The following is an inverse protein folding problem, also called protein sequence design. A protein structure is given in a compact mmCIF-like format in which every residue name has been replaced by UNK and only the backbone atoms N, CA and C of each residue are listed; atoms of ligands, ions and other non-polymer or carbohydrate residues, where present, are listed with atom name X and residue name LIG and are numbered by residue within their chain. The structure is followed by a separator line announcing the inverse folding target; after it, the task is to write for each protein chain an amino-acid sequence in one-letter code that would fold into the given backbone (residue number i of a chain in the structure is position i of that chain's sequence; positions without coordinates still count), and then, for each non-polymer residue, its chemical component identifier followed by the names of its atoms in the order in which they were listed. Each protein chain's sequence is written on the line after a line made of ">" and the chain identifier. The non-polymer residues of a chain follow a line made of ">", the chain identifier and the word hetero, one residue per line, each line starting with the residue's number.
data_IF_431358070215
#
_entry.id   IF_431358070215
#
_cell.length_a   1.000
_cell.length_b   1.000
_cell.length_c   1.000
_cell.angle_alpha   90.00
_cell.angle_beta   90.00
_cell.angle_gamma   90.00
#
_symmetry.space_group_name_H-M   'P 1'
#
loop_
_entity.id
_entity.type
_entity.pdbx_description
1 polymer ?
#
# COMPACT_ATOMS: atom_id res chain seq x y z
N UNK A 1 31.84 -11.16 -16.15
CA UNK A 1 31.24 -11.13 -14.34
C UNK A 1 29.78 -11.52 -14.33
N UNK A 2 29.56 -12.41 -13.72
CA UNK A 2 28.06 -12.68 -13.53
C UNK A 2 27.59 -11.09 -12.07
N UNK A 3 26.65 -10.81 -12.66
CA UNK A 3 26.06 -9.69 -11.16
C UNK A 3 24.72 -10.85 -11.03
N UNK A 4 24.92 -10.74 -9.02
CA UNK A 4 24.44 -11.59 -8.51
C UNK A 4 23.74 -10.94 -7.54
N UNK A 5 21.97 -10.51 -8.18
CA UNK A 5 21.22 -9.20 -7.64
C UNK A 5 20.40 -10.17 -6.43
N UNK A 6 20.29 -9.78 -5.22
CA UNK A 6 18.61 -10.21 -4.46
C UNK A 6 17.93 -10.74 -5.68
N UNK A 7 17.22 -11.93 -5.10
CA UNK A 7 15.96 -12.09 -5.38
C UNK A 7 14.90 -11.07 -5.73
N UNK A 8 14.09 -10.99 -6.84
CA UNK A 8 13.22 -10.09 -6.99
C UNK A 8 12.40 -10.20 -6.54
N UNK A 9 11.38 -9.22 -5.08
CA UNK A 9 10.60 -9.23 -4.75
C UNK A 9 9.41 -9.14 -5.18
N UNK A 10 8.02 -9.34 -4.81
CA UNK A 10 6.71 -9.39 -5.26
C UNK A 10 5.02 -8.98 -4.32
N UNK A 11 4.59 -8.62 -4.17
CA UNK A 11 3.55 -8.47 -3.10
C UNK A 11 2.85 -10.56 -3.24
N UNK A 12 2.75 -10.66 -2.05
CA UNK A 12 1.47 -11.80 -1.69
C UNK A 12 0.04 -11.51 -0.95
N UNK A 13 -0.51 -12.37 -1.70
CA UNK A 13 -1.99 -12.64 -1.05
C UNK A 13 -2.89 -14.27 -1.60
N UNK A 14 -2.01 -14.93 -1.30
CA UNK A 14 -3.09 -15.94 -1.50
C UNK A 14 -2.62 -16.61 -3.20
N UNK A 15 -2.36 -17.79 -3.23
CA UNK A 15 -2.59 -18.43 -4.60
C UNK A 15 -3.37 -19.67 -5.08
N UNK A 16 -4.37 -19.46 -4.10
CA UNK A 16 -5.89 -19.99 -4.24
C UNK A 16 -6.43 -20.64 -6.13
N UNK A 17 -6.48 -20.98 -6.84
CA UNK A 17 -6.83 -21.23 -8.18
C UNK A 17 -8.04 -20.01 -8.10
N UNK A 18 -8.41 -19.57 -9.38
CA UNK A 18 -9.55 -18.76 -9.47
C UNK A 18 -10.61 -19.70 -9.82
N UNK A 19 -10.32 -20.90 -9.98
CA UNK A 19 -11.40 -22.43 -10.71
C UNK A 19 -12.28 -22.82 -8.83
N UNK A 20 -11.32 -22.38 -7.46
CA UNK A 20 -12.35 -22.58 -7.01
C UNK A 20 -13.27 -21.69 -6.13
N UNK A 21 -14.38 -22.25 -5.51
CA UNK A 21 -15.33 -21.31 -5.49
C UNK A 21 -14.72 -20.53 -4.18
N UNK A 22 -15.61 -19.20 -3.81
CA UNK A 22 -15.25 -18.77 -2.64
C UNK A 22 -15.60 -19.20 -1.69
N UNK A 23 -16.83 -19.59 -1.18
CA UNK A 23 -17.32 -20.50 -0.20
C UNK A 23 -16.10 -21.57 0.30
N UNK A 24 -15.23 -22.28 -0.58
CA UNK A 24 -14.49 -23.03 -0.42
C UNK A 24 -13.20 -22.31 -0.54
N UNK A 25 -12.81 -21.39 -0.37
CA UNK A 25 -11.32 -20.80 0.63
C UNK A 25 -11.24 -20.77 2.08
N UNK A 26 -10.67 -21.10 2.65
CA UNK A 26 -10.80 -20.95 3.82
C UNK A 26 -10.15 -19.17 4.34
N UNK A 27 -10.70 -18.87 5.88
CA UNK A 27 -10.22 -17.93 6.23
C UNK A 27 -9.12 -17.94 6.17
N UNK A 28 -8.26 -18.39 6.40
CA UNK A 28 -6.52 -18.63 6.44
C UNK A 28 -6.27 -18.05 5.62
N UNK A 29 -6.72 -18.14 3.96
CA UNK A 29 -6.40 -18.14 2.93
C UNK A 29 -6.49 -16.94 2.30
N UNK A 30 -7.29 -15.79 3.14
CA UNK A 30 -8.14 -14.90 3.01
C UNK A 30 -7.56 -13.71 4.01
N UNK A 31 -6.60 -12.37 3.06
CA UNK A 31 -5.84 -11.27 3.52
C UNK A 31 -6.80 -10.22 3.90
N UNK A 32 -7.07 -9.60 4.86
CA UNK A 32 -8.14 -8.01 5.32
C UNK A 32 -6.94 -6.86 5.41
N UNK A 33 -7.46 -6.11 4.81
CA UNK A 33 -6.31 -4.46 4.96
C UNK A 33 -7.52 -4.17 5.77
N UNK A 34 -7.27 -3.70 7.43
CA UNK A 34 -7.95 -3.09 8.40
C UNK A 34 -7.82 -1.41 8.11
N UNK A 35 -8.53 -0.68 7.12
CA UNK A 35 -8.06 0.44 7.16
C UNK A 35 -8.56 1.26 8.27
N UNK A 36 -8.09 1.74 9.22
CA UNK A 36 -8.23 2.62 10.76
C UNK A 36 -8.49 3.49 10.57
N UNK A 37 -7.99 4.42 10.10
CA UNK A 37 -8.24 5.84 9.74
C UNK A 37 -7.91 6.31 8.04
N UNK A 38 -8.20 6.74 8.13
CA UNK A 38 -8.63 7.28 6.76
C UNK A 38 -8.39 9.02 6.22
N UNK A 39 -8.24 9.92 7.57
CA UNK A 39 -8.26 11.36 7.65
C UNK A 39 -6.45 11.62 7.48
N UNK A 40 -6.70 12.33 6.56
CA UNK A 40 -5.38 13.60 6.07
C UNK A 40 -5.30 14.87 6.57
N UNK A 41 -4.48 14.96 7.35
CA UNK A 41 -4.09 16.44 8.06
C UNK A 41 -2.71 15.98 8.70
N UNK A 42 -2.95 17.49 9.90
CA UNK A 42 -1.36 18.09 10.58
C UNK A 42 -1.19 16.52 11.10
N UNK A 43 -1.98 16.37 12.11
CA UNK A 43 -1.79 15.15 13.14
C UNK A 43 -2.00 13.54 12.52
N UNK A 44 -1.90 13.35 11.00
CA UNK A 44 -1.63 12.27 10.14
C UNK A 44 -0.85 12.23 9.26
N UNK A 45 -1.09 12.05 7.93
CA UNK A 45 -0.49 12.29 6.36
C UNK A 45 -0.46 13.82 6.22
N UNK A 46 0.28 14.55 7.02
CA UNK A 46 0.18 16.02 6.16
C UNK A 46 0.45 15.96 4.99
N UNK A 47 0.76 15.36 3.74
CA UNK A 47 0.46 16.00 2.33
C UNK A 47 -0.89 15.64 1.64
N UNK A 48 -0.87 16.42 0.74
CA UNK A 48 -2.11 17.27 0.08
C UNK A 48 -1.99 16.72 -1.25
N UNK A 49 -1.50 15.04 -1.33
CA UNK A 49 -1.38 14.87 -2.72
C UNK A 49 -2.16 14.53 -3.61
N UNK A 50 -2.39 15.39 -5.12
CA UNK A 50 -3.60 15.84 -5.67
C UNK A 50 -4.23 14.47 -6.40
N UNK A 51 -3.19 13.20 -6.32
CA UNK A 51 -3.77 12.22 -6.68
C UNK A 51 -4.07 11.19 -5.46
N UNK A 52 -3.89 11.57 -4.23
CA UNK A 52 -4.80 11.11 -2.94
C UNK A 52 -5.93 10.83 -2.80
N UNK A 53 -6.05 8.90 -2.58
CA UNK A 53 -7.44 8.23 -2.64
C UNK A 53 -8.35 9.02 -1.63
N UNK A 54 -7.91 8.83 -0.10
CA UNK A 54 -8.11 9.47 1.04
C UNK A 54 -8.38 11.07 1.16
N UNK A 55 -7.98 12.10 0.12
CA UNK A 55 -8.15 12.93 -0.74
C UNK A 55 -9.22 13.59 -1.46
N UNK A 56 -8.85 12.25 -2.42
CA UNK A 56 -10.21 12.48 -3.84
C UNK A 56 -11.47 11.45 -3.72
N UNK A 57 -11.94 10.93 -2.57
CA UNK A 57 -12.64 9.60 -2.64
C UNK A 57 -13.96 9.93 -1.70
N UNK A 58 -14.99 10.12 -1.83
CA UNK A 58 -15.81 10.47 -0.37
C UNK A 58 -16.23 9.15 0.23
N UNK A 59 -15.94 8.27 -0.23
CA UNK A 59 -16.65 6.69 0.21
C UNK A 59 -15.30 6.85 1.83
N UNK A 60 -13.76 7.41 1.66
CA UNK A 60 -12.77 6.61 2.28
C UNK A 60 -12.33 8.25 2.82
N UNK A 61 -12.97 9.24 2.25
CA UNK A 61 -12.60 10.57 2.93
C UNK A 61 -13.03 10.91 4.62
N UNK A 62 -12.17 11.21 5.35
CA UNK A 62 -12.00 11.62 6.98
C UNK A 62 -12.92 10.43 7.24
N UNK A 63 -12.42 9.34 7.23
CA UNK A 63 -13.41 8.25 8.27
C UNK A 63 -12.49 7.31 9.15
N UNK A 64 -12.72 6.92 10.41
CA UNK A 64 -12.27 6.07 11.37
C UNK A 64 -12.67 5.51 11.61
N UNK A 65 -11.76 4.38 11.84
CA UNK A 65 -13.00 3.56 13.54
C UNK A 65 -12.66 4.34 14.75
N UNK A 66 -13.18 4.10 15.52
CA UNK A 66 -12.90 4.21 16.92
C UNK A 66 -11.63 3.91 17.55
N UNK A 67 -10.85 4.58 18.23
CA UNK A 67 -9.60 3.80 18.47
C UNK A 67 -9.23 2.90 19.41
N UNK A 68 -9.97 3.04 20.38
CA UNK A 68 -9.92 1.59 20.83
C UNK A 68 -10.84 0.38 20.63
N UNK A 69 -11.30 0.63 19.48
CA UNK A 69 -12.31 -0.20 18.78
C UNK A 69 -11.68 -1.30 17.64
N UNK A 70 -10.90 -0.42 16.86
CA UNK A 70 -9.70 -1.15 15.95
C UNK A 70 -9.23 -2.41 16.56
N UNK A 71 -8.56 -2.66 17.58
CA UNK A 71 -7.71 -3.81 18.09
C UNK A 71 -8.90 -4.85 18.39
N UNK A 72 -9.99 -4.62 18.28
CA UNK A 72 -11.12 -5.49 18.83
C UNK A 72 -11.56 -6.28 17.55
N UNK A 73 -11.63 -5.28 16.58
CA UNK A 73 -11.93 -5.45 15.36
C UNK A 73 -11.00 -6.32 14.54
N UNK A 74 -9.66 -6.01 14.77
CA UNK A 74 -8.69 -7.06 14.81
C UNK A 74 -8.29 -8.79 15.06
N UNK A 75 -8.79 -8.29 16.62
CA UNK A 75 -7.96 -9.88 17.66
C UNK A 75 -10.00 -10.70 16.89
N UNK A 76 -10.94 -10.08 16.39
CA UNK A 76 -12.16 -10.34 16.25
C UNK A 76 -11.98 -11.15 15.26
N UNK A 77 -11.52 -10.78 14.08
CA UNK A 77 -11.41 -11.14 12.81
C UNK A 77 -10.13 -12.28 12.73
N UNK A 78 -9.33 -12.27 13.71
CA UNK A 78 -8.19 -13.08 13.73
C UNK A 78 -8.37 -14.39 14.15
N UNK A 79 -9.46 -14.04 15.45
CA UNK A 79 -9.50 -14.98 15.38
C UNK A 79 -10.51 -16.23 14.91
N UNK A 80 -10.68 -15.78 13.65
CA UNK A 80 -11.87 -16.70 12.89
C UNK A 80 -10.84 -17.52 11.42
N UNK A 81 -9.57 -16.97 12.03
CA UNK A 81 -8.57 -17.64 11.05
C UNK A 81 -8.19 -16.72 10.21
N UNK A 82 -8.52 -15.39 9.67
CA UNK A 82 -8.20 -14.42 8.70
C UNK A 82 -6.69 -13.68 8.84
N UNK A 83 -6.03 -13.49 7.73
CA UNK A 83 -4.84 -12.37 7.76
C UNK A 83 -5.44 -10.83 7.92
N UNK A 84 -5.25 -10.65 9.24
CA UNK A 84 -5.66 -9.27 9.33
C UNK A 84 -4.65 -7.79 9.47
N UNK A 85 -4.22 -7.23 8.12
CA UNK A 85 -3.20 -6.09 8.31
C UNK A 85 -3.70 -4.63 8.83
N UNK A 86 -3.73 -4.04 10.04
CA UNK A 86 -4.13 -2.86 10.05
C UNK A 86 -3.25 -1.74 9.50
N UNK A 87 -4.31 -0.58 8.64
CA UNK A 87 -3.55 0.37 8.19
C UNK A 87 -4.32 1.84 8.71
N UNK A 88 -3.36 2.85 8.01
CA UNK A 88 -3.69 4.03 8.58
C UNK A 88 -2.54 4.80 7.65
N UNK A 89 -3.30 6.08 7.86
CA UNK A 89 -2.44 7.26 6.88
C UNK A 89 -0.96 7.49 6.85
N UNK A 90 -0.64 7.09 7.72
CA UNK A 90 1.14 7.42 8.38
C UNK A 90 1.32 6.95 9.59
N UNK A 91 2.28 6.27 9.84
CA UNK A 91 2.24 4.99 10.99
C UNK A 91 2.95 5.90 12.28
N UNK A 92 3.56 7.27 11.82
CA UNK A 92 3.58 8.30 12.87
C UNK A 92 2.37 9.30 13.21
N UNK A 93 1.08 9.19 13.06
CA UNK A 93 0.12 10.03 12.66
C UNK A 93 -0.19 9.60 14.63
N UNK A 94 -0.83 11.04 14.73
CA UNK A 94 -1.40 10.94 16.11
C UNK A 94 -0.18 10.67 17.15
N UNK A 95 1.14 11.35 16.90
CA UNK A 95 2.57 11.01 17.51
C UNK A 95 2.65 9.45 17.84
N UNK A 96 2.70 8.79 17.00
CA UNK A 96 2.87 7.04 16.67
C UNK A 96 1.91 6.29 17.53
N UNK A 97 0.40 6.65 17.96
CA UNK A 97 -0.31 6.10 18.75
C UNK A 97 -1.02 4.72 18.03
N UNK A 98 -1.18 4.74 16.95
CA UNK A 98 -1.29 3.06 16.31
C UNK A 98 -0.29 2.24 16.21
N UNK A 99 1.31 3.14 15.88
CA UNK A 99 2.17 1.73 16.46
C UNK A 99 2.30 1.01 17.90
N UNK A 100 1.86 2.72 19.01
CA UNK A 100 1.63 1.68 20.67
C UNK A 100 0.53 1.02 20.53
N UNK A 101 -0.85 0.68 20.13
CA UNK A 101 -1.48 -0.26 19.97
C UNK A 101 -1.29 -1.35 19.58
N UNK A 102 -0.97 -1.39 17.94
CA UNK A 102 -0.87 -2.55 16.95
C UNK A 102 0.83 -3.06 17.39
N UNK A 103 1.79 -2.85 17.69
CA UNK A 103 2.96 -3.44 17.41
C UNK A 103 3.67 -3.45 16.11
N UNK A 104 4.16 -3.86 15.95
CA UNK A 104 4.66 -3.88 14.45
C UNK A 104 3.82 -4.58 13.90
N UNK A 105 3.04 -3.72 12.41
CA UNK A 105 2.52 -4.34 11.65
C UNK A 105 3.11 -4.42 10.27
N UNK A 106 2.77 -5.10 9.01
CA UNK A 106 3.08 -4.77 7.87
C UNK A 106 1.69 -4.34 6.80
N UNK A 107 1.80 -3.21 6.39
CA UNK A 107 0.63 -2.51 5.40
C UNK A 107 0.80 -3.42 4.63
N UNK A 108 1.54 -4.40 3.92
CA UNK A 108 1.72 -5.60 2.79
C UNK A 108 2.30 -6.66 3.05
N UNK A 109 2.61 -7.37 1.77
CA UNK A 109 3.23 -9.03 2.34
C UNK A 109 4.19 -9.01 1.42
N UNK A 110 5.24 -8.89 1.04
CA UNK A 110 6.77 -9.01 0.27
C UNK A 110 7.07 -10.44 -0.01
N UNK A 111 6.78 -11.33 -0.68
CA UNK A 111 7.46 -12.81 -1.03
C UNK A 111 8.55 -12.40 -2.06
N UNK A 112 9.64 -13.74 -1.60
CA UNK A 112 11.01 -13.76 -2.98
C UNK A 112 10.71 -15.27 -3.32
N UNK A 113 11.48 -15.66 -4.47
CA UNK A 113 11.82 -17.39 -4.98
C UNK A 113 10.34 -18.17 -5.53
N UNK A 114 10.30 -18.77 -5.88
CA UNK A 114 9.42 -20.47 -5.33
C UNK A 114 8.46 -20.41 -4.76
N UNK A 115 9.45 -20.24 -3.65
CA UNK A 115 8.37 -21.00 -1.90
C UNK A 115 7.78 -20.15 -1.30
N UNK A 116 7.86 -18.67 -1.70
CA UNK A 116 7.14 -17.35 -1.31
C UNK A 116 7.96 -16.90 0.20
N UNK A 117 9.28 -17.33 -0.04
CA UNK A 117 10.35 -17.09 1.15
C UNK A 117 9.45 -15.58 1.66
N UNK A 118 9.34 -15.39 2.78
CA UNK A 118 9.19 -13.50 3.25
C UNK A 118 10.71 -12.77 3.10
N UNK A 119 10.59 -11.85 2.38
CA UNK A 119 11.63 -11.16 2.76
C UNK A 119 12.24 -10.21 4.16
N UNK A 120 13.35 -9.89 3.92
CA UNK A 120 14.08 -9.22 5.08
C UNK A 120 13.32 -8.52 5.77
N UNK A 121 13.07 -7.28 4.32
CA UNK A 121 11.88 -5.91 4.94
C UNK A 121 10.98 -6.28 5.72
N UNK A 122 10.17 -7.36 5.12
CA UNK A 122 8.59 -7.85 5.94
C UNK A 122 9.07 -8.68 7.65
N UNK A 123 10.61 -8.92 8.01
CA UNK A 123 10.98 -9.81 8.74
C UNK A 123 10.32 -8.94 10.32
N UNK A 124 10.48 -7.95 10.43
CA UNK A 124 10.50 -7.24 11.56
C UNK A 124 9.12 -5.80 11.75
N UNK A 125 8.08 -6.29 10.92
CA UNK A 125 7.26 -5.19 10.87
C UNK A 125 7.86 -3.60 9.77
N UNK A 126 6.48 -3.52 9.28
CA UNK A 126 7.14 -2.19 8.18
C UNK A 126 5.96 -0.74 8.76
N UNK A 127 6.87 0.53 9.01
CA UNK A 127 6.15 1.31 9.60
C UNK A 127 6.66 2.08 7.91
N UNK A 128 5.20 2.28 7.04
CA UNK A 128 5.01 3.10 6.38
C UNK A 128 4.83 4.84 6.50
N UNK A 129 5.56 5.73 6.22
CA UNK A 129 5.09 7.12 6.23
C UNK A 129 5.03 8.30 5.19
N UNK A 130 4.82 8.85 4.72
CA UNK A 130 4.40 10.09 4.04
C UNK A 130 5.84 10.44 4.13
N UNK A 131 7.00 10.64 5.23
CA UNK A 131 8.15 11.02 5.37
C UNK A 131 8.48 12.29 6.38
N UNK A 132 7.31 13.19 5.91
CA UNK A 132 7.29 14.96 6.74
C UNK A 132 6.98 14.61 8.22
N UNK A 133 6.98 13.56 9.10
CA UNK A 133 6.60 13.44 10.33
C UNK A 133 8.90 13.33 10.61
N UNK A 134 9.00 12.33 9.95
CA UNK A 134 10.96 12.36 10.57
C UNK A 134 11.15 13.83 9.98
N UNK A 135 10.98 14.66 9.20
CA UNK A 135 11.55 15.91 9.16
C UNK A 135 11.20 17.00 10.14
N UNK A 136 10.46 16.41 11.45
CA UNK A 136 10.23 17.33 12.61
C UNK A 136 11.92 17.15 13.27
N UNK A 137 11.93 17.89 14.41
CA UNK A 137 12.85 18.18 15.26
C UNK A 137 12.79 16.84 16.09
N UNK A 138 11.62 16.44 16.46
CA UNK A 138 11.92 15.19 17.30
C UNK A 138 11.79 14.19 16.47
N UNK A 139 12.39 13.72 15.59
CA UNK A 139 12.65 12.78 14.74
C UNK A 139 13.04 11.50 15.35
N UNK A 140 13.69 11.43 15.97
CA UNK A 140 15.05 10.83 17.09
C UNK A 140 13.62 9.94 17.96
N UNK A 141 13.24 10.57 18.61
CA UNK A 141 11.93 10.20 19.65
C UNK A 141 10.94 9.21 18.88
N UNK A 142 10.61 10.42 17.46
CA UNK A 142 9.46 8.95 16.31
C UNK A 142 10.24 7.39 16.33
N UNK A 143 11.72 7.87 15.66
CA UNK A 143 12.12 6.51 15.59
C UNK A 143 12.98 5.58 16.77
N UNK A 144 13.04 6.17 17.62
CA UNK A 144 12.73 5.30 18.90
C UNK A 144 11.48 4.52 19.36
N UNK A 145 10.17 5.32 19.37
CA UNK A 145 8.61 5.32 19.15
C UNK A 145 8.56 3.67 18.06
N UNK A 146 9.02 3.86 17.02
CA UNK A 146 9.17 2.79 15.73
C UNK A 146 9.37 1.50 16.44
N UNK A 147 11.25 2.16 16.76
CA UNK A 147 11.93 0.67 17.16
C UNK A 147 11.25 -0.35 18.68
N UNK A 148 10.82 0.88 19.60
CA UNK A 148 10.56 0.05 20.73
C UNK A 148 8.85 -0.55 20.41
N UNK A 149 8.47 -0.37 19.93
CA UNK A 149 6.87 -0.82 19.00
C UNK A 149 7.13 -2.14 18.41
N UNK A 150 8.72 -2.12 18.15
CA UNK A 150 9.43 -3.71 17.40
C UNK A 150 9.50 -3.09 15.73
N UNK A 151 9.24 -1.98 15.24
CA UNK A 151 9.35 -2.32 14.05
C UNK A 151 10.84 -2.16 13.53
N UNK A 152 11.23 -2.75 12.34
CA UNK A 152 12.47 -3.00 11.73
C UNK A 152 12.75 -2.40 10.34
N UNK A 153 11.46 -1.73 10.11
CA UNK A 153 11.49 -1.01 8.36
C UNK A 153 10.80 0.03 8.08
N UNK A 154 11.08 1.16 7.93
CA UNK A 154 10.49 2.31 7.07
C UNK A 154 10.46 2.22 5.89
N UNK A 155 9.30 2.49 5.52
CA UNK A 155 8.40 2.45 4.08
C UNK A 155 8.06 4.21 3.69
N UNK A 156 8.69 4.80 2.50
CA UNK A 156 8.46 5.83 2.37
C UNK A 156 8.31 5.59 0.89
N UNK A 157 6.99 6.55 0.07
CA UNK A 157 6.84 6.37 -1.09
C UNK A 157 7.80 7.90 -1.93
N UNK A 158 8.10 7.79 -2.45
CA UNK A 158 9.45 8.66 -3.38
C UNK A 158 8.54 9.55 -4.42
N UNK A 159 8.61 10.89 -5.04
CA UNK A 159 8.13 11.70 -5.23
C UNK A 159 9.12 12.66 -6.33
N UNK A 160 10.27 12.17 -7.23
CA UNK A 160 10.95 12.80 -7.68
C UNK A 160 11.86 12.22 -9.09
N UNK A 161 11.98 13.01 -9.28
CA UNK A 161 12.69 12.70 -11.33
C UNK A 161 14.00 13.15 -10.93
N UNK A 162 14.80 12.17 -11.30
CA UNK A 162 16.11 12.01 -11.73
C UNK A 162 16.94 12.32 -13.20
N UNK A 163 17.49 13.35 -12.72
CA UNK A 163 18.33 13.47 -13.72
C UNK A 163 19.92 12.68 -14.56
N UNK A 164 20.34 13.42 -15.46
CA UNK A 164 21.55 12.64 -15.79
C UNK A 164 22.68 12.33 -15.05
N UNK A 165 23.19 14.07 -14.02
CA UNK A 165 24.01 13.60 -13.03
C UNK A 165 23.39 12.62 -11.41
N UNK A 166 22.41 12.00 -11.57
CA UNK A 166 21.56 11.65 -10.68
C UNK A 166 21.65 12.31 -9.83
N UNK A 167 20.72 13.24 -9.48
CA UNK A 167 20.43 14.23 -8.79
C UNK A 167 18.89 14.34 -8.83
N UNK A 168 17.93 14.94 -7.89
CA UNK A 168 16.46 14.90 -8.02
C UNK A 168 16.84 16.26 -8.43
N UNK A 169 15.52 16.34 -9.38
CA UNK A 169 15.18 17.50 -10.50
C UNK A 169 14.05 18.04 -9.41
N UNK A 170 14.21 19.00 -8.88
CA UNK A 170 13.34 20.03 -7.61
C UNK A 170 12.80 21.51 -7.93
N UNK A 171 12.63 21.50 -9.32
CA UNK A 171 12.09 22.73 -9.90
C UNK A 171 10.83 22.80 -10.37
N UNK A 172 10.18 21.75 -8.99
CA UNK A 172 8.80 21.33 -10.00
C UNK A 172 8.40 20.67 -11.14
N UNK A 173 9.42 19.84 -11.95
CA UNK A 173 9.09 19.11 -12.67
C UNK A 173 7.78 18.16 -12.57
N UNK A 174 8.32 17.44 -11.24
CA UNK A 174 7.40 16.51 -10.87
C UNK A 174 6.26 16.79 -11.30
N UNK A 175 5.10 15.93 -12.42
CA UNK A 175 3.90 16.24 -12.31
C UNK A 175 2.54 16.26 -11.19
N UNK A 176 2.48 15.22 -10.49
CA UNK A 176 1.68 15.56 -9.21
C UNK A 176 2.14 16.48 -8.07
N UNK A 177 0.90 17.17 -7.86
CA UNK A 177 1.50 18.37 -6.67
C UNK A 177 0.58 17.52 -5.43
N UNK A 178 2.02 18.81 -4.14
CA UNK A 178 1.34 18.41 -2.80
C UNK A 178 1.23 17.00 -2.61
N UNK A 179 2.92 15.98 -3.04
CA UNK A 179 3.49 14.84 -2.91
C UNK A 179 5.05 15.45 -1.84
N UNK A 180 4.96 14.73 -1.39
CA UNK A 180 6.42 14.86 -0.41
C UNK A 180 7.68 14.84 -1.29
N UNK A 181 8.62 15.67 -1.75
CA UNK A 181 9.36 16.22 -2.34
C UNK A 181 10.88 15.15 -2.24
N UNK A 182 11.60 14.51 -4.03
CA UNK A 182 12.06 13.34 -3.64
C UNK A 182 13.47 14.21 -2.66
N UNK A 183 13.80 15.64 -2.54
CA UNK A 183 14.98 16.15 -1.73
C UNK A 183 15.02 16.10 -0.30
N UNK A 184 13.23 15.93 -0.01
CA UNK A 184 12.79 15.63 1.41
C UNK A 184 12.82 14.64 1.47
N UNK A 185 12.89 13.44 0.36
CA UNK A 185 13.24 11.97 1.23
C UNK A 185 14.73 11.41 1.39
N UNK A 186 15.41 11.88 0.81
CA UNK A 186 17.36 12.12 0.78
C UNK A 186 17.33 12.52 1.84
N UNK A 187 16.28 13.49 2.84
CA UNK A 187 17.38 14.24 4.13
C UNK A 187 16.52 13.14 5.12
N UNK A 188 15.19 12.69 4.53
CA UNK A 188 15.17 11.49 5.92
C UNK A 188 15.99 10.17 5.90
N UNK A 189 16.23 10.06 4.67
CA UNK A 189 16.97 8.84 4.53
C UNK A 189 18.89 8.47 5.42
N UNK A 190 18.75 10.04 5.14
CA UNK A 190 20.46 10.51 5.65
C UNK A 190 19.45 10.58 7.68
N UNK A 191 18.62 10.83 7.80
CA UNK A 191 18.15 10.74 9.10
C UNK A 191 17.98 9.62 9.78
N UNK A 192 17.52 8.32 9.34
CA UNK A 192 17.43 7.32 9.30
C UNK A 192 19.07 6.24 9.36
N UNK A 193 19.56 6.67 8.63
CA UNK A 193 21.09 6.24 8.46
C UNK A 193 21.82 6.60 9.68
N UNK A 194 21.81 8.03 10.76
CA UNK A 194 22.31 8.88 11.54
C UNK A 194 21.72 8.19 12.52
N UNK A 195 20.16 7.69 12.84
CA UNK A 195 19.75 7.08 14.04
C UNK A 195 20.61 5.55 13.74
N UNK A 196 20.41 4.99 12.39
CA UNK A 196 20.93 3.88 13.01
C UNK A 196 22.42 4.01 13.74
N UNK A 197 23.43 4.32 12.85
CA UNK A 197 24.93 4.76 13.34
C UNK A 197 25.08 4.87 15.19
N UNK A 198 24.13 6.03 15.82
CA UNK A 198 23.90 6.42 16.75
C UNK A 198 23.29 4.91 17.76
N UNK A 199 22.33 4.04 17.16
CA UNK A 199 22.15 2.67 17.85
C UNK A 199 23.32 1.98 17.70
N UNK A 200 24.10 1.77 16.69
CA UNK A 200 25.32 0.81 16.57
C UNK A 200 26.37 1.80 17.73
N UNK A 201 26.61 2.75 18.01
CA UNK A 201 27.92 3.43 18.75
C UNK A 201 27.41 3.11 20.14
N UNK A 202 25.98 3.15 20.59
CA UNK A 202 25.81 3.24 21.92
C UNK A 202 25.24 1.42 22.47
N UNK A 203 25.75 0.54 21.81
CA UNK A 203 24.89 -0.93 21.82
C UNK A 203 26.95 -1.16 22.50
N UNK A 204 26.51 -1.97 23.84
CA UNK A 204 27.66 -2.43 24.66
C UNK A 204 28.50 -3.69 23.47
N UNK A 205 29.74 -3.85 23.91
CA UNK A 205 30.53 -4.99 23.08
C UNK A 205 29.32 -6.18 23.53
N UNK A 206 29.40 -7.34 22.06
CA UNK A 206 28.44 -8.45 22.49
C UNK A 206 27.37 -8.59 23.07
N UNK A 207 26.54 -7.52 22.50
CA UNK A 207 25.12 -7.38 22.41
C UNK A 207 25.08 -7.03 21.17
N UNK A 208 23.64 -7.97 20.41
CA UNK A 208 23.07 -7.99 18.92
C UNK A 208 22.96 -6.32 19.11
N UNK A 209 22.95 -5.91 18.24
CA UNK A 209 22.65 -4.09 17.71
C UNK A 209 21.10 -4.03 17.85
N UNK A 210 20.50 -3.47 18.78
CA UNK A 210 18.71 -3.08 19.09
C UNK A 210 18.72 -2.56 17.72
N UNK A 211 17.81 -3.79 16.36
CA UNK A 211 17.21 -3.46 15.57
C UNK A 211 17.82 -2.13 14.70
N UNK A 212 18.73 -1.99 13.74
CA UNK A 212 18.29 -0.89 12.60
C UNK A 212 17.54 -0.87 11.91
N UNK A 213 17.16 0.28 11.33
CA UNK A 213 16.01 0.48 10.33
C UNK A 213 16.37 -0.16 9.17
N UNK A 214 15.82 -1.20 8.49
CA UNK A 214 15.44 -0.82 6.64
C UNK A 214 15.10 0.36 6.26
N UNK A 215 15.25 0.75 4.97
CA UNK A 215 14.61 1.80 4.35
C UNK A 215 14.19 0.91 2.87
N UNK A 216 12.38 1.15 2.91
CA UNK A 216 12.44 0.73 1.61
C UNK A 216 11.29 1.82 0.83
N UNK A 217 11.70 2.26 -0.51
CA UNK A 217 11.24 2.91 -1.07
C UNK A 217 10.59 3.06 -2.19
N UNK A 218 8.90 2.86 -2.21
CA UNK A 218 8.28 2.83 -3.59
C UNK A 218 8.15 4.23 -4.18
N UNK A 219 8.64 3.92 -5.75
CA UNK A 219 8.88 4.81 -6.70
C UNK A 219 7.31 4.82 -7.65
N UNK A 220 6.72 5.67 -7.54
CA UNK A 220 5.35 5.51 -8.73
C UNK A 220 5.55 5.88 -10.00
N UNK A 221 5.42 5.03 -11.09
CA UNK A 221 6.35 4.75 -12.45
C UNK A 221 4.63 5.52 -13.33
N UNK A 222 5.02 6.16 -14.21
CA UNK A 222 4.05 6.80 -14.93
C UNK A 222 4.71 6.99 -16.30
N UNK A 223 4.19 7.51 -17.30
CA UNK A 223 4.40 8.11 -18.26
C UNK A 223 6.07 9.20 -18.51
N UNK A 224 5.95 9.69 -17.27
CA UNK A 224 6.64 10.63 -17.03
C UNK A 224 8.19 10.30 -17.02
N UNK A 225 8.27 8.64 -16.76
CA UNK A 225 9.85 8.34 -15.94
C UNK A 225 10.08 6.55 -15.98
N UNK A 226 9.06 6.32 -17.19
CA UNK A 226 8.79 4.64 -16.97
C UNK A 226 9.83 4.43 -18.04
N UNK A 227 10.83 5.16 -18.99
CA UNK A 227 11.90 5.03 -19.91
C UNK A 227 12.63 4.15 -19.54
N UNK A 228 13.58 3.35 -19.78
CA UNK A 228 14.78 2.53 -19.19
C UNK A 228 15.82 3.52 -18.94
N UNK A 229 15.95 4.69 -19.93
CA UNK A 229 17.05 5.68 -19.14
C UNK A 229 16.39 6.20 -17.23
N UNK A 230 15.11 6.12 -17.36
CA UNK A 230 14.85 6.92 -16.26
C UNK A 230 14.53 5.79 -15.16
N UNK A 231 14.70 4.27 -15.12
CA UNK A 231 14.30 3.62 -14.57
C UNK A 231 15.97 3.04 -14.39
N UNK A 232 17.11 3.14 -14.95
CA UNK A 232 18.63 3.17 -15.17
C UNK A 232 18.59 4.14 -13.75
N UNK A 233 18.30 5.18 -14.01
CA UNK A 233 18.62 6.71 -13.20
C UNK A 233 18.42 6.14 -12.21
N UNK A 234 17.37 5.95 -11.42
CA UNK A 234 16.61 5.41 -10.32
C UNK A 234 17.67 4.07 -9.72
N UNK A 235 17.44 3.25 -10.27
CA UNK A 235 18.57 2.46 -9.57
C UNK A 235 19.93 2.42 -9.28
N UNK A 236 20.84 3.58 -10.29
CA UNK A 236 21.67 3.91 -10.06
C UNK A 236 21.82 4.81 -9.20
N UNK A 237 20.67 5.93 -8.89
CA UNK A 237 20.11 6.74 -7.89
C UNK A 237 20.50 6.30 -6.78
N UNK A 238 20.05 5.04 -5.96
CA UNK A 238 19.14 4.56 -5.09
C UNK A 238 19.98 3.41 -4.38
N UNK A 239 21.32 3.21 -5.40
CA UNK A 239 22.48 2.32 -4.70
C UNK A 239 23.33 3.47 -4.27
N UNK A 240 23.26 4.78 -4.68
CA UNK A 240 24.19 6.01 -4.04
C UNK A 240 23.27 6.22 -2.31
N UNK A 241 22.07 5.83 -1.91
CA UNK A 241 21.33 6.00 -1.20
C UNK A 241 21.68 4.42 -0.43
N UNK A 242 21.75 4.45 0.70
CA UNK A 242 21.70 3.13 2.04
C UNK A 242 20.28 2.91 1.64
N UNK A 243 19.47 2.26 1.39
CA UNK A 243 18.42 2.16 1.08
C UNK A 243 18.62 0.22 0.92
N UNK A 244 17.47 -0.35 1.56
CA UNK A 244 17.50 -2.15 1.75
C UNK A 244 16.82 -2.20 0.14
N UNK A 245 15.30 -1.76 0.26
CA UNK A 245 14.81 -2.28 -0.94
C UNK A 245 14.14 -0.93 -2.04
N UNK A 246 13.99 -1.39 -2.87
CA UNK A 246 13.15 -0.34 -3.58
C UNK A 246 12.12 -0.90 -4.71
N UNK A 247 11.16 -0.79 -4.60
CA UNK A 247 10.12 -1.26 -4.92
C UNK A 247 9.08 -0.25 -6.43
N UNK A 248 9.14 -0.89 -7.28
CA UNK A 248 8.81 -0.19 -8.39
C UNK A 248 6.78 -0.35 -8.27
N UNK A 249 6.12 1.00 -8.90
CA UNK A 249 4.28 0.71 -8.46
C UNK A 249 3.78 1.28 -9.90
N UNK A 250 3.01 0.68 -10.36
CA UNK A 250 2.42 1.60 -11.77
C UNK A 250 1.79 3.06 -11.54
N UNK A 251 1.55 3.89 -11.99
CA UNK A 251 0.53 5.26 -11.84
C UNK A 251 -0.95 4.42 -12.27
N UNK A 252 -2.11 4.69 -11.70
CA UNK A 252 -3.17 4.49 -12.31
C UNK A 252 -4.08 5.85 -11.89
N UNK A 253 -4.52 6.25 -12.97
CA UNK A 253 -5.25 7.66 -12.97
C UNK A 253 -7.13 7.45 -12.15
N UNK A 254 -6.78 7.75 -11.13
CA UNK A 254 -8.19 7.37 -10.72
C UNK A 254 -9.04 8.71 -9.96
N UNK A 255 -9.93 8.26 -10.65
CA UNK A 255 -10.79 9.75 -10.75
C UNK A 255 -10.84 10.66 -11.40
N UNK A 256 -9.96 10.12 -12.66
CA UNK A 256 -9.27 11.13 -13.83
C UNK A 256 -8.23 12.09 -13.40
N UNK A 257 -7.43 12.13 -12.61
CA UNK A 257 -6.77 12.80 -12.48
C UNK A 257 -5.25 12.34 -12.89
N UNK A 258 -4.63 13.31 -13.78
CA UNK A 258 -3.60 13.06 -14.25
C UNK A 258 -3.39 11.87 -15.20
N UNK A 259 -4.97 12.21 -15.81
CA UNK A 259 -4.81 10.75 -17.21
C UNK A 259 -3.66 10.37 -18.11
N UNK A 260 -3.10 11.76 -18.22
CA UNK A 260 -1.92 11.79 -19.21
C UNK A 260 -0.28 10.48 -18.76
N UNK A 261 -0.90 10.45 -17.74
CA UNK A 261 0.24 9.93 -16.61
C UNK A 261 0.33 8.42 -16.59
N UNK A 262 -0.64 7.54 -16.97
CA UNK A 262 -1.23 6.21 -16.98
C UNK A 262 -0.40 5.63 -18.18
N UNK A 263 0.02 4.96 -18.13
CA UNK A 263 0.97 3.92 -19.38
C UNK A 263 -0.13 2.91 -20.07
N UNK A 264 0.24 2.67 -20.95
CA UNK A 264 -0.35 1.41 -21.98
C UNK A 264 -0.21 -0.09 -21.33
N UNK A 265 -0.57 -0.65 -21.84
CA UNK A 265 -0.30 -2.54 -21.93
C UNK A 265 0.96 -2.64 -22.22
N UNK A 266 1.56 -1.81 -23.73
CA UNK A 266 2.62 -2.09 -23.95
C UNK A 266 4.00 -1.59 -23.53
N UNK A 267 4.03 -0.24 -22.78
CA UNK A 267 4.41 0.27 -21.95
C UNK A 267 4.95 -0.06 -20.85
N UNK A 268 4.04 -0.86 -19.54
CA UNK A 268 4.12 -1.57 -19.30
C UNK A 268 4.68 -3.10 -19.20
N UNK A 269 4.56 -3.43 -20.13
CA UNK A 269 5.35 -4.98 -20.79
C UNK A 269 6.49 -4.54 -20.52
N UNK A 270 7.33 -2.72 -21.67
CA UNK A 270 8.45 -3.14 -21.83
C UNK A 270 9.27 -2.61 -20.30
N UNK A 271 8.48 -1.71 -19.46
CA UNK A 271 8.74 -1.80 -18.40
C UNK A 271 9.19 -2.96 -17.53
N UNK A 272 8.49 -4.18 -17.61
CA UNK A 272 8.84 -5.40 -16.50
C UNK A 272 10.18 -5.80 -17.67
N UNK A 273 10.19 -6.05 -18.94
CA UNK A 273 11.54 -6.28 -19.51
C UNK A 273 12.99 -5.32 -19.30
N UNK A 274 12.54 -3.85 -19.14
CA UNK A 274 13.60 -3.26 -18.27
C UNK A 274 14.32 -3.55 -17.17
N UNK A 275 13.26 -3.85 -16.34
CA UNK A 275 13.72 -3.87 -15.04
C UNK A 275 14.24 -4.99 -14.61
N UNK A 276 13.79 -6.36 -15.56
CA UNK A 276 14.67 -7.32 -15.41
C UNK A 276 16.06 -7.88 -16.17
N UNK A 277 16.50 -6.63 -17.26
CA UNK A 277 17.10 -6.72 -17.72
C UNK A 277 18.10 -5.74 -17.00
N UNK A 278 17.51 -4.54 -16.25
CA UNK A 278 18.55 -3.85 -15.30
C UNK A 278 18.96 -4.80 -14.12
N UNK A 279 17.79 -5.48 -13.97
CA UNK A 279 18.71 -6.63 -12.81
C UNK A 279 19.46 -7.85 -13.32
N UNK A 280 19.64 -7.80 -14.06
CA UNK A 280 20.41 -8.59 -14.98
C UNK A 280 21.97 -8.51 -15.12
N UNK A 281 22.24 -6.93 -15.30
CA UNK A 281 22.88 -6.01 -16.07
C UNK A 281 23.93 -4.72 -14.92
N UNK A 282 22.93 -4.48 -14.32
CA UNK A 282 23.11 -3.37 -13.30
C UNK A 282 23.68 -4.03 -11.80
N UNK A 283 24.69 -4.16 -10.93
CA UNK A 283 24.72 -4.16 -9.63
C UNK A 283 23.49 -3.62 -8.66
N UNK A 284 23.32 -4.23 -7.77
CA UNK A 284 22.42 -3.35 -6.76
C UNK A 284 22.15 -3.50 -5.70
N UNK A 285 22.69 -2.46 -4.62
CA UNK A 285 22.97 -2.98 -3.34
C UNK A 285 21.16 -3.13 -2.35
N UNK A 286 20.20 -3.12 -3.44
CA UNK A 286 18.99 -3.05 -2.60
C UNK A 286 18.90 -4.07 -3.57
N UNK A 287 17.47 -4.72 -2.52
CA UNK A 287 16.52 -5.74 -3.50
C UNK A 287 15.44 -4.89 -4.29
N UNK A 288 15.15 -5.07 -5.42
CA UNK A 288 13.94 -4.71 -6.44
C UNK A 288 12.69 -5.48 -6.03
N UNK A 289 12.21 -4.58 -6.01
CA UNK A 289 10.45 -5.30 -5.80
C UNK A 289 9.69 -4.84 -7.21
N UNK A 290 8.82 -5.19 -7.27
CA UNK A 290 7.35 -5.28 -7.76
C UNK A 290 5.98 -4.69 -7.46
N UNK A 291 5.64 -4.02 -7.57
CA UNK A 291 4.16 -4.32 -7.26
C UNK A 291 3.17 -5.25 -7.61
N UNK A 292 2.15 -5.50 -7.36
CA UNK A 292 1.09 -6.90 -7.72
C UNK A 292 0.05 -5.51 -9.05
N UNK A 293 0.05 -4.44 -8.53
CA UNK A 293 -1.39 -3.43 -8.95
C UNK A 293 0.19 -2.68 -9.86
N UNK A 294 1.32 -3.37 -10.71
CA UNK A 294 1.64 -2.90 -11.22
C UNK A 294 1.34 -3.45 -12.49
N UNK A 295 0.18 -4.42 -12.87
CA UNK A 295 -0.18 -4.92 -13.98
C UNK A 295 0.54 -5.82 -14.08
N UNK A 296 -0.42 -6.76 -15.34
CA UNK A 296 -0.22 -7.86 -15.92
C UNK A 296 0.55 -8.29 -17.09
N UNK A 297 0.68 -6.80 -17.98
CA UNK A 297 1.07 -6.81 -19.22
C UNK A 297 2.46 -7.25 -19.13
N UNK A 298 3.21 -8.32 -19.53
CA UNK A 298 4.83 -8.33 -20.00
C UNK A 298 5.13 -9.16 -18.04
N UNK A 299 4.71 -9.19 -17.00
CA UNK A 299 5.05 -9.73 -16.08
C UNK A 299 5.99 -11.37 -15.93
N UNK A 300 5.21 -11.87 -17.21
CA UNK A 300 6.32 -13.24 -17.52
C UNK A 300 7.85 -12.53 -17.50
N UNK A 301 8.01 -11.88 -17.71
CA UNK A 301 9.53 -11.46 -17.90
C UNK A 301 10.13 -11.53 -16.59
N UNK A 302 9.99 -11.49 -15.53
CA UNK A 302 10.14 -11.19 -14.03
C UNK A 302 10.88 -12.67 -13.73
N UNK A 303 9.81 -13.73 -14.21
CA UNK A 303 10.25 -14.75 -13.91
C UNK A 303 9.74 -15.33 -12.56
N UNK A 304 8.26 -14.40 -12.09
CA UNK A 304 7.68 -14.60 -10.88
C UNK A 304 6.90 -16.39 -10.72
N UNK A 305 6.28 -17.24 -10.08
CA UNK A 305 5.58 -18.02 -9.96
C UNK A 305 4.12 -17.90 -10.35
N UNK A 306 3.63 -18.84 -11.04
CA UNK A 306 2.57 -19.09 -12.13
C UNK A 306 1.33 -17.78 -11.23
N UNK A 307 1.20 -18.09 -10.04
CA UNK A 307 0.30 -17.10 -9.17
C UNK A 307 0.76 -15.40 -9.31
N UNK A 308 1.69 -15.16 -9.82
CA UNK A 308 2.15 -13.78 -9.14
C UNK A 308 1.73 -12.72 -10.76
N UNK A 309 1.05 -11.71 -10.69
CA UNK A 309 0.28 -11.14 -11.30
C UNK A 309 -1.39 -11.83 -11.25
N UNK A 310 -2.38 -12.56 -10.55
CA UNK A 310 -3.60 -12.49 -10.55
C UNK A 310 -3.76 -11.44 -9.57
N UNK A 311 -5.06 -10.76 -9.67
CA UNK A 311 -5.29 -10.16 -8.71
C UNK A 311 -5.70 -10.60 -8.14
N UNK A 312 -5.25 -10.46 -6.65
CA UNK A 312 -6.47 -11.28 -5.22
C UNK A 312 -7.04 -10.17 -4.92
N UNK A 313 -7.52 -9.02 -5.47
CA UNK A 313 -8.30 -8.21 -4.88
C UNK A 313 -9.77 -9.20 -5.22
N UNK A 314 -10.90 -8.43 -4.12
CA UNK A 314 -12.13 -8.98 -3.98
C UNK A 314 -12.54 -10.70 -4.30
N UNK A 315 -11.21 -11.18 -3.86
CA UNK A 315 -11.44 -12.79 -3.65
C UNK A 315 -10.38 -13.54 -2.80
N UNK A 316 -9.34 -12.90 -2.49
CA UNK A 316 -8.57 -13.60 -1.32
C UNK A 316 -7.60 -12.40 -0.58
N UNK A 317 -7.84 -11.78 -1.21
CA UNK A 317 -7.45 -9.99 -0.97
C UNK A 317 -8.66 -9.01 -0.49
N UNK A 318 -9.05 -8.48 0.70
CA UNK A 318 -10.33 -7.45 1.05
C UNK A 318 -9.93 -5.67 1.55
N UNK A 319 -10.10 -5.43 1.51
CA UNK A 319 -10.09 -3.79 2.16
C UNK A 319 -11.45 -4.05 3.19
N UNK A 320 -11.31 -3.83 4.57
CA UNK A 320 -12.43 -3.11 5.44
C UNK A 320 -12.03 -2.11 6.04
N UNK A 321 -13.17 -1.18 5.53
CA UNK A 321 -12.95 0.26 5.80
C UNK A 321 -14.17 0.46 6.69
N UNK A 322 -14.35 2.04 7.62
CA UNK A 322 -15.32 2.64 8.53
C UNK A 322 -16.61 2.95 7.46
N UNK A 323 -17.65 2.97 7.89
CA UNK A 323 -18.86 3.58 7.39
C UNK A 323 -19.58 3.54 8.35
N UNK A 324 -20.84 4.24 8.11
CA UNK A 324 -21.44 4.87 8.91
C UNK A 324 -22.30 3.63 9.45
N UNK A 325 -22.81 3.61 10.52
CA UNK A 325 -23.29 2.78 11.52
C UNK A 325 -24.86 2.59 11.39
N UNK A 326 -25.24 0.96 11.19
CA UNK A 326 -26.60 0.78 10.85
C UNK A 326 -26.89 -0.39 11.43
N UNK A 327 -28.00 -0.09 12.20
CA UNK A 327 -28.46 -1.39 12.94
C UNK A 327 -29.19 -2.08 11.99
N UNK A 328 -28.32 -3.48 11.61
CA UNK A 328 -29.06 -4.51 11.07
C UNK A 328 -30.16 -5.06 11.75
N UNK A 329 -30.26 -5.55 12.99
CA UNK A 329 -30.67 -6.23 13.88
C UNK A 329 -30.99 -5.87 15.19
N UNK A 330 -32.22 -6.14 15.87
CA UNK A 330 -31.98 -5.53 17.04
C UNK A 330 -32.98 -6.35 17.59
N UNK A 331 -33.05 -7.53 18.37
CA UNK A 331 -34.09 -8.90 19.82
C UNK A 331 -33.30 -9.42 20.40
N UNK A 332 -34.27 -9.38 21.65
CA UNK A 332 -33.55 -10.40 22.88
C UNK A 332 -32.27 -10.07 23.94
N UNK A 333 -31.79 -8.84 23.67
CA UNK A 333 -30.65 -7.87 24.08
C UNK A 333 -29.83 -8.51 23.31
N UNK A 334 -29.65 -8.73 22.15
CA UNK A 334 -28.91 -9.34 21.30
C UNK A 334 -28.95 -7.54 20.42
N UNK A 335 -27.77 -7.46 19.41
CA UNK A 335 -27.84 -6.22 18.44
C UNK A 335 -26.83 -6.37 17.62
N UNK A 336 -27.08 -6.08 16.18
CA UNK A 336 -25.83 -6.48 15.03
C UNK A 336 -25.69 -5.09 14.57
N UNK A 337 -24.69 -4.52 14.00
CA UNK A 337 -24.35 -3.30 13.59
C UNK A 337 -23.66 -3.77 12.34
N UNK A 338 -23.69 -2.81 11.51
CA UNK A 338 -23.16 -2.66 10.33
C UNK A 338 -21.67 -1.59 11.15
N UNK A 339 -20.69 -2.00 10.74
CA UNK A 339 -19.90 -0.60 11.07
C UNK A 339 -18.81 -0.31 9.96
N UNK A 340 -18.78 -1.39 9.13
CA UNK A 340 -17.53 -1.27 8.13
C UNK A 340 -17.94 -1.98 6.44
N UNK A 341 -17.60 -1.48 5.78
CA UNK A 341 -17.55 -2.01 4.08
C UNK A 341 -16.58 -2.76 4.26
N UNK A 342 -16.87 -3.78 3.49
CA UNK A 342 -16.00 -4.92 2.79
C UNK A 342 -15.45 -4.69 1.68
N UNK A 343 -14.59 -4.24 1.00
CA UNK A 343 -14.52 -4.08 -0.67
C UNK A 343 -13.30 -4.73 -0.96
N UNK A 344 -13.62 -4.85 -3.09
CA UNK A 344 -12.40 -5.94 -3.25
C UNK A 344 -10.71 -5.10 -2.81
N UNK A 345 -10.86 -3.95 -3.50
CA UNK A 345 -9.37 -3.25 -3.67
C UNK A 345 -9.70 -2.24 -2.88
N UNK A 346 -8.55 -2.34 -2.04
CA UNK A 346 -7.89 -1.53 -1.28
C UNK A 346 -7.27 -0.24 -1.54
N UNK A 347 -7.63 0.08 -3.40
CA UNK A 347 -6.90 1.70 -3.33
C UNK A 347 -7.78 2.45 -4.20
N UNK A 348 -9.34 1.61 -5.19
CA UNK A 348 -10.44 2.20 -5.08
C UNK A 348 -11.46 1.97 -4.47
N UNK A 349 -11.19 1.67 -3.05
CA UNK A 349 -12.20 0.87 -2.40
C UNK A 349 -13.60 0.47 -2.59
N UNK A 350 -13.17 -0.37 -3.99
CA UNK A 350 -14.60 -1.14 -4.77
C UNK A 350 -14.59 -1.75 -5.14
N UNK A 351 -15.31 -3.05 -5.69
CA UNK A 351 -16.10 -3.10 -5.62
C UNK A 351 -16.62 -3.24 -4.09
N UNK A 352 -17.76 -3.31 -3.29
CA UNK A 352 -18.64 -3.39 -1.85
C UNK A 352 -18.96 -4.83 -2.74
N UNK A 353 -18.05 -5.95 -1.60
CA UNK A 353 -18.40 -7.22 -1.26
C UNK A 353 -18.41 -8.05 0.01
N UNK A 354 -19.09 -7.31 0.87
CA UNK A 354 -19.49 -7.67 2.20
C UNK A 354 -19.41 -6.19 2.82
N UNK A 355 -19.73 -6.75 4.57
CA UNK A 355 -19.90 -6.30 5.45
C UNK A 355 -19.06 -6.39 6.60
N UNK A 356 -18.54 -5.50 7.44
CA UNK A 356 -17.99 -5.66 8.57
C UNK A 356 -18.92 -5.18 9.95
N UNK A 357 -19.29 -6.60 10.51
CA UNK A 357 -20.28 -6.47 11.58
C UNK A 357 -20.11 -6.81 12.81
N UNK A 358 -20.61 -5.46 13.59
CA UNK A 358 -20.59 -5.74 15.47
C UNK A 358 -21.54 -6.51 16.26
N UNK A 359 -21.69 -7.43 16.73
CA UNK A 359 -22.52 -7.85 17.47
C UNK A 359 -22.39 -7.85 19.25
N UNK A 360 -23.66 -7.14 19.39
CA UNK A 360 -23.59 -7.00 21.08
C UNK A 360 -24.36 -7.89 21.43
N UNK A 361 -23.79 -8.75 22.27
CA UNK A 361 -25.62 -9.37 22.93
C UNK A 361 -24.50 -9.75 24.65
N UNK A 362 -25.64 -9.52 25.74
CA UNK A 362 -24.95 -10.04 27.01
C UNK A 362 -23.92 -9.09 27.65
N UNK A 363 -22.90 -8.04 26.98
CA UNK A 363 -22.22 -7.29 27.07
C UNK A 363 -21.06 -7.74 26.97
N UNK A 364 -21.15 -8.97 25.89
CA UNK A 364 -19.77 -9.53 25.29
C UNK A 364 -19.85 -8.39 24.05
N UNK A 365 -19.05 -8.53 22.90
CA UNK A 365 -18.66 -7.70 21.78
C UNK A 365 -17.85 -9.06 20.70
N UNK A 366 -18.57 -8.87 19.68
CA UNK A 366 -18.07 -9.71 18.83
C UNK A 366 -17.97 -9.07 17.73
N UNK A 367 -17.02 -9.14 16.45
CA UNK A 367 -16.58 -9.08 15.41
C UNK A 367 -16.71 -9.89 14.38
N UNK A 368 -17.45 -9.45 13.07
CA UNK A 368 -17.16 -10.72 11.81
C UNK A 368 -17.32 -10.08 10.67
N UNK A 369 -16.93 -10.76 9.22
CA UNK A 369 -17.08 -10.14 8.31
C UNK A 369 -17.82 -11.22 7.60
N UNK A 370 -19.51 -10.56 6.96
CA UNK A 370 -20.10 -10.89 6.12
C UNK A 370 -19.42 -10.93 4.71
N UNK A 371 -19.23 -11.57 4.28
CA UNK A 371 -19.42 -11.68 3.13
C UNK A 371 -20.45 -11.55 2.10
N UNK A 372 -20.79 -10.97 0.49
CA UNK A 372 -21.31 -11.15 -0.56
C UNK A 372 -20.81 -12.03 -1.73
N UNK A 373 -21.09 -13.67 -0.87
CA UNK A 373 -20.79 -14.61 -1.99
C UNK A 373 -20.88 -14.60 -3.52
N UNK A 374 -22.42 -14.00 -3.73
CA UNK A 374 -22.68 -13.84 -5.14
C UNK A 374 -21.63 -12.63 -5.49
N UNK A 375 -21.46 -11.60 -5.24
CA UNK A 375 -21.21 -10.53 -5.66
C UNK A 375 -19.58 -10.89 -6.35
N UNK A 376 -18.90 -11.51 -5.20
CA UNK A 376 -17.54 -12.49 -5.25
C UNK A 376 -17.43 -12.70 -6.34
N UNK A 377 -18.40 -14.28 -6.66
CA UNK A 377 -18.09 -14.89 -7.73
C UNK A 377 -18.39 -14.36 -9.19
N UNK A 378 -19.84 -13.31 -9.07
CA UNK A 378 -19.84 -12.80 -10.32
C UNK A 378 -18.45 -11.67 -10.75
N UNK A 379 -18.30 -10.92 -9.55
CA UNK A 379 -17.12 -10.09 -10.22
C UNK A 379 -15.91 -11.21 -10.43
N UNK A 380 -15.75 -12.34 -10.39
CA UNK A 380 -14.64 -13.29 -10.42
C UNK A 380 -14.80 -13.66 -11.35
N UNK A 381 -16.14 -13.79 -12.42
CA UNK A 381 -16.60 -14.38 -13.23
C UNK A 381 -16.40 -13.37 -14.87
N UNK A 382 -16.48 -12.09 -14.03
CA UNK A 382 -16.13 -11.14 -14.93
C UNK A 382 -14.88 -10.76 -15.44
N UNK A 383 -13.95 -11.15 -14.49
CA UNK A 383 -12.65 -10.88 -14.51
C UNK A 383 -11.90 -12.38 -15.61
N UNK A 384 -12.56 -13.31 -14.72
CA UNK A 384 -12.18 -14.98 -16.20
C UNK A 384 -12.78 -14.45 -17.43
N UNK A 385 -14.06 -13.80 -17.38
CA UNK A 385 -14.49 -13.59 -19.04
C UNK A 385 -13.87 -12.64 -19.87
N UNK A 386 -13.15 -11.59 -19.40
CA UNK A 386 -12.34 -10.62 -20.13
C UNK A 386 -13.41 -9.36 -19.79
N UNK A 387 -14.48 -9.16 -19.18
CA UNK A 387 -15.41 -8.16 -19.08
C UNK A 387 -14.65 -7.64 -18.67
N UNK A 388 -14.16 -7.47 -17.47
CA UNK A 388 -13.17 -6.94 -16.74
C UNK A 388 -11.70 -6.79 -17.05
N UNK A 389 -11.26 -5.85 -17.99
CA UNK A 389 -9.49 -5.63 -18.79
C UNK A 389 -8.52 -5.54 -17.41
N UNK A 390 -8.68 -4.84 -16.31
CA UNK A 390 -7.89 -4.57 -15.21
C UNK A 390 -8.61 -4.57 -13.84
N UNK A 391 -8.92 -5.93 -13.61
CA UNK A 391 -9.54 -6.36 -12.72
C UNK A 391 -10.32 -5.30 -11.63
N UNK A 392 -10.00 -4.81 -10.22
CA UNK A 392 -10.72 -3.65 -9.81
C UNK A 392 -9.85 -2.11 -10.34
N UNK A 393 -9.59 -1.87 -11.10
CA UNK A 393 -9.07 -0.83 -11.85
C UNK A 393 -9.92 -0.90 -13.55
N UNK A 394 -10.42 -1.86 -13.73
CA UNK A 394 -11.13 -1.78 -14.61
C UNK A 394 -12.49 -0.51 -15.12
N UNK A 395 -12.21 -0.12 -15.86
CA UNK A 395 -12.74 1.14 -16.58
C UNK A 395 -15.02 0.73 -16.38
N UNK A 396 -14.28 -0.62 -16.87
CA UNK A 396 -15.77 -0.78 -17.19
C UNK A 396 -16.23 -1.08 -15.86
N UNK A 397 -15.70 -1.49 -15.19
CA UNK A 397 -16.33 -1.51 -13.56
C UNK A 397 -16.51 -0.21 -12.63
N UNK A 398 -15.66 0.83 -13.42
CA UNK A 398 -15.68 2.22 -13.04
C UNK A 398 -17.21 2.97 -13.61
N UNK A 399 -17.29 2.36 -14.68
CA UNK A 399 -18.62 2.90 -15.53
C UNK A 399 -19.74 2.50 -14.90
N UNK A 400 -19.70 0.99 -14.57
CA UNK A 400 -21.19 0.56 -13.93
C UNK A 400 -21.23 0.67 -13.07
N UNK A 401 -19.88 1.21 -11.81
CA UNK A 401 -20.37 1.94 -10.41
C UNK A 401 -20.73 3.39 -10.52
N UNK A 402 -20.49 4.00 -11.83
CA UNK A 402 -20.81 5.50 -11.82
C UNK A 402 -19.50 6.21 -10.83
N UNK A 403 -18.79 5.83 -10.83
CA UNK A 403 -16.87 6.48 -10.20
C UNK A 403 -16.40 7.85 -10.68
N UNK A 404 -16.71 7.59 -12.08
CA UNK A 404 -16.03 8.93 -13.08
C UNK A 404 -16.06 10.11 -11.89
N UNK A 405 -15.36 10.44 -11.17
CA UNK A 405 -14.96 11.66 -10.74
C UNK A 405 -15.85 12.33 -9.60
N UNK A 406 -16.34 11.86 -8.41
CA UNK A 406 -16.57 12.68 -7.50
C UNK A 406 -15.77 13.29 -6.41
N UNK A 407 -14.56 14.41 -6.90
CA UNK A 407 -13.94 15.27 -6.18
C UNK A 407 -15.42 15.35 -5.60
N UNK A 408 -14.87 15.64 -3.90
CA UNK A 408 -16.11 15.73 -2.85
C UNK A 408 -16.86 17.16 -3.51
N UNK A 409 -18.16 17.17 -3.35
CA UNK A 409 -19.01 18.83 -3.60
C UNK A 409 -18.07 19.77 -3.07
N UNK A 410 -17.76 19.91 -1.71
CA UNK A 410 -17.53 20.64 -0.73
C UNK A 410 -16.13 21.20 -0.81
N UNK A 411 -15.04 20.29 -1.70
CA UNK A 411 -13.70 20.71 -2.09
C UNK A 411 -13.75 21.32 -3.62
N UNK A 412 -14.52 21.39 -4.75
CA UNK A 412 -14.29 21.23 -6.27
C UNK A 412 -13.98 22.85 -6.18
N UNK A 413 -12.42 22.48 -6.48
CA UNK A 413 -12.03 24.12 -7.09
C UNK A 413 -13.11 24.29 -7.79
N UNK A 414 -13.39 25.63 -8.16
CA UNK A 414 -14.31 26.47 -9.36
C UNK A 414 -13.14 25.97 -10.70
N UNK A 415 -14.14 25.27 -11.15
CA UNK A 415 -13.62 25.43 -12.71
C UNK A 415 -12.78 26.88 -13.21
N UNK A 416 -11.75 27.16 -13.61
CA UNK A 416 -11.20 28.34 -14.00
C UNK A 416 -11.11 27.98 -15.50
N UNK A 417 -12.43 28.11 -16.28
CA UNK A 417 -12.38 28.74 -17.72
C UNK A 417 -11.37 28.97 -17.98
N UNK A 418 -10.41 28.72 -18.82
CA UNK A 418 -9.43 29.16 -19.69
C UNK A 418 -10.54 30.00 -21.03
N UNK A 419 -10.75 31.33 -20.84
CA UNK A 419 -11.18 31.90 -22.04
C UNK A 419 -9.97 31.65 -23.21
N UNK A 420 -10.25 30.89 -24.01
CA UNK A 420 -9.65 31.00 -25.67
C UNK A 420 -9.25 32.13 -26.00
#
# INVERSE_FOLDING_TARGET
>A
MFIENSPIAYDFHGDAPFSTPFKDIAPQDIHIYLDLDTKVGKNTCGQKCTHCWFVNYEKVYDRSFEMAEGPLIKEGLESQGFHVYPRYVDSFAYDGEFMRIYGPANNREFRQDADHTPTETMAKGDAWTSGRPLLADNWVELLDLARDSGYGTISITYHGVIDENLAVVDDGSYPIKGVFSGADTERVIARIAQYNELQRAAAPEGREIGDTFRVNIGVTVGRHNHGRESLERYVRYFNKLDVDTVRFNNYAAHGGKHAELQMSKEEIAQVYLDLKELHGSVEMTFQLAVSEDFGTSGIKAMGFPGHVGWCRAGRQLFAAIPADLQVLEEAGGRRREKIGDVVGCVNTFEPHLGILVRTVEGGETGYAVEFDEEAIEAFTAKRLSGAYTDGCFARELSEELGLESRVPQRRRLPIVETRG
#
